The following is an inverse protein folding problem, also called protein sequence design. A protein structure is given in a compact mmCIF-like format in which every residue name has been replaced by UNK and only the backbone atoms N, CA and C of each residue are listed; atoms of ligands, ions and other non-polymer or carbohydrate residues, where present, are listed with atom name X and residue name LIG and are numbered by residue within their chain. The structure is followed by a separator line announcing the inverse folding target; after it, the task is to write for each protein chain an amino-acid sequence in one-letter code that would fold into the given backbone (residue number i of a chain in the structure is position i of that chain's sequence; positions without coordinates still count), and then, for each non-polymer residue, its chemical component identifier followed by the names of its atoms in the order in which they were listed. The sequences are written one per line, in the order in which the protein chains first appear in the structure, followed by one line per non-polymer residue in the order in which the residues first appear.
data_IF_593621871922
#
_entry.id   IF_593621871922
#
_cell.length_a   1.000
_cell.length_b   1.000
_cell.length_c   1.000
_cell.angle_alpha   90.00
_cell.angle_beta   90.00
_cell.angle_gamma   90.00
#
_symmetry.space_group_name_H-M   'P 1'
#
loop_
_entity.id
_entity.type
_entity.pdbx_description
1 polymer ?
#
# COMPACT_ATOMS: atom_id res chain seq x y z
N UNK A 1 -17.21 4.83 -2.52
CA UNK A 1 -16.25 4.19 -3.59
C UNK A 1 -17.15 3.37 -4.61
N UNK A 2 -17.60 2.29 -4.50
CA UNK A 2 -18.57 1.50 -5.73
C UNK A 2 -18.83 2.76 -6.82
N UNK A 3 -20.01 3.49 -6.29
CA UNK A 3 -20.09 3.84 -7.68
C UNK A 3 -19.57 5.01 -8.62
N UNK A 4 -18.28 5.71 -7.73
CA UNK A 4 -17.35 6.64 -8.12
C UNK A 4 -16.47 5.68 -9.40
N UNK A 5 -16.43 4.23 -8.65
CA UNK A 5 -15.15 3.13 -9.86
C UNK A 5 -15.76 3.06 -11.34
N UNK A 6 -17.66 2.36 -10.78
CA UNK A 6 -18.25 2.24 -11.91
C UNK A 6 -18.29 3.09 -12.28
N UNK A 7 -18.51 4.61 -12.62
CA UNK A 7 -18.30 5.84 -13.49
C UNK A 7 -17.12 6.22 -13.32
N UNK A 8 -16.49 5.83 -13.07
CA UNK A 8 -14.84 6.30 -13.75
C UNK A 8 -14.41 5.38 -15.19
N UNK A 9 -14.59 4.12 -14.41
CA UNK A 9 -13.76 2.88 -15.36
C UNK A 9 -14.89 2.13 -16.31
N UNK A 10 -15.79 2.44 -15.96
CA UNK A 10 -17.36 1.90 -16.95
C UNK A 10 -17.40 0.35 -16.68
N UNK A 11 -18.42 -0.52 -17.28
CA UNK A 11 -18.44 -1.99 -17.32
C UNK A 11 -17.18 -2.53 -17.21
N UNK A 12 -16.32 -2.55 -17.81
CA UNK A 12 -15.15 -2.78 -18.27
C UNK A 12 -14.56 -3.76 -16.69
N UNK A 13 -14.98 -2.97 -15.41
CA UNK A 13 -14.17 -3.41 -14.70
C UNK A 13 -14.03 -4.71 -13.58
N UNK A 14 -14.49 -5.86 -13.95
CA UNK A 14 -14.64 -7.05 -13.86
C UNK A 14 -13.39 -7.97 -12.89
N UNK A 15 -12.15 -7.18 -12.65
CA UNK A 15 -11.34 -7.65 -11.90
C UNK A 15 -10.25 -6.07 -11.69
N UNK A 16 -10.07 -6.79 -10.15
CA UNK A 16 -9.71 -4.83 -9.37
C UNK A 16 -8.61 -5.77 -8.65
N UNK A 17 -7.14 -5.33 -9.02
CA UNK A 17 -6.55 -5.00 -7.89
C UNK A 17 -6.55 -4.17 -7.12
N UNK A 18 -6.17 -3.63 -5.45
CA UNK A 18 -6.08 -2.63 -5.16
C UNK A 18 -5.00 -3.09 -4.39
N UNK A 19 -3.82 -1.79 -4.14
CA UNK A 19 -2.66 -2.25 -3.11
C UNK A 19 -2.24 -1.13 -1.98
N UNK A 20 -2.46 -0.93 -1.02
CA UNK A 20 -1.87 0.27 -0.23
C UNK A 20 -2.79 0.02 1.61
N UNK A 21 -2.64 1.10 2.13
CA UNK A 21 -2.98 1.13 3.84
C UNK A 21 -4.46 0.78 3.63
N UNK A 22 -5.45 1.31 2.31
CA UNK A 22 -6.67 1.43 2.60
C UNK A 22 -7.26 -0.30 2.17
N UNK A 23 -6.57 -1.09 2.07
CA UNK A 23 -7.30 -2.32 0.78
C UNK A 23 -8.00 -3.09 1.91
N UNK A 24 -8.18 -3.01 3.43
CA UNK A 24 -9.15 -4.36 3.56
C UNK A 24 -10.26 -2.86 3.86
N UNK A 25 -10.78 -1.82 3.61
CA UNK A 25 -11.92 -1.07 3.48
C UNK A 25 -12.71 -1.10 2.14
N UNK A 26 -11.20 -0.92 0.71
CA UNK A 26 -11.65 -0.63 -0.33
C UNK A 26 -12.52 -2.20 -0.76
N UNK A 27 -11.62 -3.41 -0.78
CA UNK A 27 -12.15 -5.10 -0.60
C UNK A 27 -13.39 -4.95 0.13
N UNK A 28 -13.32 -4.34 1.29
CA UNK A 28 -14.75 -4.85 1.97
C UNK A 28 -15.98 -3.97 1.51
N UNK A 29 -16.02 -3.21 0.72
CA UNK A 29 -17.24 -2.33 -0.26
C UNK A 29 -17.52 -2.91 -1.44
N UNK A 30 -16.34 -3.26 -2.45
CA UNK A 30 -16.30 -4.07 -3.59
C UNK A 30 -17.22 -4.91 -3.18
N UNK A 31 -16.72 -6.03 -2.67
CA UNK A 31 -17.33 -7.14 -2.25
C UNK A 31 -18.71 -7.00 -1.41
N UNK A 32 -19.13 -6.38 -0.86
CA UNK A 32 -20.50 -6.20 -0.63
C UNK A 32 -21.88 -5.59 -1.40
N UNK A 33 -20.86 -4.79 -3.12
CA UNK A 33 -22.09 -3.61 -3.15
C UNK A 33 -22.14 -4.70 -4.77
N UNK A 34 -20.63 -4.67 -5.40
CA UNK A 34 -20.85 -5.19 -6.51
C UNK A 34 -20.39 -6.62 -6.59
N UNK A 35 -21.59 -7.18 -7.16
CA UNK A 35 -22.29 -8.40 -7.57
C UNK A 35 -21.12 -8.81 -8.77
N UNK A 36 -20.68 -8.30 -10.02
CA UNK A 36 -20.33 -8.72 -11.22
C UNK A 36 -18.64 -8.11 -11.30
N UNK A 37 -18.09 -7.32 -9.48
CA UNK A 37 -16.56 -7.42 -9.32
C UNK A 37 -16.02 -8.54 -8.77
N UNK A 38 -14.99 -8.99 -9.55
CA UNK A 38 -14.25 -9.27 -8.85
C UNK A 38 -13.04 -8.89 -8.13
N UNK A 39 -12.83 -8.70 -6.40
CA UNK A 39 -11.95 -7.90 -6.32
C UNK A 39 -10.54 -8.36 -5.12
N UNK A 40 -9.45 -8.25 -5.61
CA UNK A 40 -8.59 -8.27 -4.48
C UNK A 40 -7.47 -7.62 -4.30
N UNK A 41 -6.85 -7.69 -3.02
CA UNK A 41 -6.04 -6.68 -2.23
C UNK A 41 -4.68 -7.23 -1.95
N UNK A 42 -3.81 -6.42 -1.74
CA UNK A 42 -2.26 -6.31 -1.39
C UNK A 42 -2.05 -4.77 -0.36
N UNK A 43 -2.08 -5.70 0.66
CA UNK A 43 -1.92 -4.72 2.36
C UNK A 43 -0.09 -4.68 2.34
N UNK A 44 0.04 -3.49 1.84
CA UNK A 44 1.75 -3.69 2.17
C UNK A 44 2.63 -3.60 3.97
N UNK A 45 1.56 -2.92 4.59
CA UNK A 45 2.20 -2.97 5.95
C UNK A 45 1.19 -3.82 6.57
N UNK A 46 1.53 -4.03 8.18
CA UNK A 46 1.11 -4.97 9.23
C UNK A 46 -0.57 -4.50 9.27
N UNK A 47 -0.85 -5.84 9.21
CA UNK A 47 -2.31 -5.88 9.86
C UNK A 47 -2.93 -6.09 11.11
N UNK A 48 -1.68 -6.17 12.22
CA UNK A 48 -1.55 -6.77 13.76
C UNK A 48 -2.62 -5.69 14.18
N UNK A 49 -2.84 -4.50 13.81
CA UNK A 49 -3.66 -3.66 14.63
C UNK A 49 -4.64 -3.27 14.15
N UNK A 50 -5.63 -4.59 12.73
CA UNK A 50 -6.44 -3.93 12.15
C UNK A 50 -7.83 -4.29 12.77
N UNK A 51 -8.50 -4.11 12.24
CA UNK A 51 -10.23 -4.42 12.76
C UNK A 51 -10.76 -6.20 12.59
N UNK A 52 -11.67 -6.66 13.24
CA UNK A 52 -11.48 -7.98 12.61
C UNK A 52 -12.39 -8.32 11.04
N UNK A 53 -13.07 -7.33 10.60
CA UNK A 53 -13.20 -6.99 9.08
C UNK A 53 -11.97 -7.52 8.06
N UNK A 54 -11.23 -7.13 8.45
CA UNK A 54 -9.84 -6.67 7.87
C UNK A 54 -9.06 -8.46 7.52
N UNK A 55 -9.24 -8.74 9.43
CA UNK A 55 -8.56 -10.49 9.73
C UNK A 55 -9.34 -11.14 8.82
N UNK A 56 -10.48 -11.52 8.40
CA UNK A 56 -11.59 -12.01 7.78
C UNK A 56 -11.58 -12.02 6.65
N UNK A 57 -11.22 -10.88 5.97
CA UNK A 57 -10.45 -10.75 4.29
C UNK A 57 -9.75 -11.40 3.70
N UNK A 58 -8.47 -11.59 4.51
CA UNK A 58 -7.04 -11.97 4.76
C UNK A 58 -7.43 -13.24 5.01
N UNK A 59 -7.98 -14.07 6.36
CA UNK A 59 -8.29 -15.14 5.86
C UNK A 59 -8.94 -15.93 5.09
N UNK A 60 -10.30 -15.05 4.50
CA UNK A 60 -10.99 -15.45 3.21
C UNK A 60 -9.37 -15.69 1.64
N UNK A 61 -8.41 -15.14 1.94
CA UNK A 61 -7.72 -14.72 0.72
C UNK A 61 -7.75 -14.15 -0.71
N UNK A 62 -9.09 -13.22 0.26
CA UNK A 62 -9.55 -11.70 -0.74
C UNK A 62 -8.52 -10.58 -0.29
N UNK A 63 -7.68 -10.56 0.33
CA UNK A 63 -6.25 -9.58 1.00
C UNK A 63 -4.98 -10.91 0.97
N UNK A 64 -4.00 -10.21 0.64
CA UNK A 64 -2.69 -10.72 0.94
C UNK A 64 -1.93 -9.37 1.78
N UNK A 65 -1.33 -10.28 2.83
CA UNK A 65 -0.25 -9.14 3.14
C UNK A 65 0.90 -9.39 3.12
N UNK A 66 2.01 -8.75 2.25
CA UNK A 66 3.00 -8.92 1.65
C UNK A 66 3.98 -7.40 1.24
N UNK A 67 4.86 -7.62 0.86
CA UNK A 67 6.09 -6.53 0.99
C UNK A 67 6.12 -6.22 -0.66
N UNK A 68 5.31 -5.10 -1.54
CA UNK A 68 5.19 -5.06 -2.39
C UNK A 68 6.56 -4.34 -3.07
N UNK A 69 7.84 -4.56 -2.56
CA UNK A 69 8.90 -4.50 -3.46
C UNK A 69 9.54 -5.70 -3.66
N UNK A 70 8.61 -6.88 -3.43
CA UNK A 70 8.73 -8.01 -4.43
C UNK A 70 7.88 -8.28 -5.22
N UNK A 71 8.09 -8.70 -6.38
CA UNK A 71 7.06 -9.23 -7.34
C UNK A 71 5.84 -9.94 -6.74
N UNK A 72 4.78 -9.70 -7.18
CA UNK A 72 3.48 -10.37 -6.89
C UNK A 72 3.81 -11.33 -7.51
N UNK A 73 2.63 -12.59 -6.91
CA UNK A 73 2.84 -13.83 -8.03
C UNK A 73 1.28 -13.86 -9.11
N UNK A 74 1.33 -12.59 -9.51
CA UNK A 74 0.15 -12.63 -10.47
C UNK A 74 0.88 -12.37 -11.75
N UNK A 75 0.32 -13.21 -12.95
CA UNK A 75 0.32 -12.97 -14.56
C UNK A 75 0.41 -11.88 -14.76
N UNK A 76 0.91 -11.21 -15.80
CA UNK A 76 0.78 -9.82 -16.66
C UNK A 76 -0.60 -10.13 -17.24
N UNK A 77 -1.62 -8.59 -17.31
CA UNK A 77 -3.10 -8.70 -17.51
C UNK A 77 -3.82 -9.58 -16.83
N UNK A 78 -3.59 -9.88 -15.07
CA UNK A 78 -4.50 -10.63 -14.40
C UNK A 78 -5.59 -9.54 -14.21
N UNK A 79 -5.61 -8.29 -14.25
CA UNK A 79 -6.43 -7.67 -13.66
C UNK A 79 -6.44 -6.72 -14.81
N UNK A 80 -8.20 -6.23 -14.91
CA UNK A 80 -8.31 -5.24 -15.67
C UNK A 80 -8.25 -3.49 -15.05
N UNK A 81 -7.83 -3.52 -13.53
CA UNK A 81 -7.87 -2.29 -13.20
C UNK A 81 -6.87 -2.61 -11.58
N UNK A 82 -5.57 -1.68 -11.96
CA UNK A 82 -4.44 -1.65 -11.20
C UNK A 82 -5.17 -0.39 -9.83
N UNK A 83 -5.21 -0.34 -8.69
CA UNK A 83 -5.59 0.95 -7.58
C UNK A 83 -4.40 0.93 -6.84
N UNK A 84 -3.49 1.79 -6.63
CA UNK A 84 -2.98 1.88 -5.78
C UNK A 84 -2.70 3.50 -5.19
N UNK A 85 -2.89 3.01 -3.65
CA UNK A 85 -3.33 3.99 -2.59
C UNK A 85 -2.14 4.33 -1.73
N UNK A 86 -1.38 4.90 -1.05
CA UNK A 86 -0.21 5.65 -0.40
C UNK A 86 0.64 4.62 -0.41
N UNK A 87 1.16 4.17 -1.39
CA UNK A 87 2.02 2.99 -1.56
C UNK A 87 3.59 3.34 -2.45
N UNK A 88 3.23 4.80 -2.89
CA UNK A 88 4.27 4.95 -4.18
C UNK A 88 5.69 5.26 -2.79
N UNK A 89 5.24 6.31 -1.76
CA UNK A 89 6.80 6.05 -0.47
C UNK A 89 7.36 4.82 -0.39
N UNK A 90 6.51 3.83 -0.30
CA UNK A 90 7.21 2.31 0.50
C UNK A 90 7.87 2.08 -0.91
N UNK A 91 7.35 2.20 -2.14
CA UNK A 91 8.45 2.08 -3.41
C UNK A 91 9.30 2.89 -3.47
N UNK A 92 9.09 4.39 -3.02
CA UNK A 92 10.35 5.10 -3.70
C UNK A 92 11.58 4.51 -2.94
N UNK A 93 12.55 4.98 -4.13
CA UNK A 93 13.94 4.47 -3.32
C UNK A 93 14.26 5.32 -2.33
N UNK A 94 15.03 4.71 -1.30
CA UNK A 94 15.57 5.42 -0.33
C UNK A 94 16.74 6.46 -0.73
N UNK A 95 16.94 7.62 -1.28
CA UNK A 95 17.27 8.41 -1.94
C UNK A 95 18.14 8.80 -0.66
N UNK A 96 19.80 7.92 -0.58
CA UNK A 96 20.54 8.16 0.52
C UNK A 96 21.16 9.48 0.79
N UNK A 97 20.86 10.55 -0.16
CA UNK A 97 21.14 11.96 -0.16
C UNK A 97 20.82 12.34 1.68
N UNK A 98 21.59 12.69 2.16
CA UNK A 98 21.69 13.67 3.81
C UNK A 98 20.94 14.52 3.29
N UNK A 99 19.60 15.07 4.20
CA UNK A 99 18.79 16.01 4.24
C UNK A 99 19.60 17.02 4.32
N UNK A 100 19.22 18.34 3.52
CA UNK A 100 20.95 19.44 3.78
C UNK A 100 20.51 19.91 5.34
N UNK A 101 19.63 19.85 5.84
CA UNK A 101 19.84 20.60 7.69
C UNK A 101 20.06 19.26 8.63
N UNK A 102 20.49 17.87 8.30
CA UNK A 102 20.86 16.38 8.97
C UNK A 102 22.39 17.22 9.02
N UNK A 103 23.39 17.58 8.35
CA UNK A 103 24.42 17.94 7.99
C UNK A 103 25.14 18.75 9.20
N UNK A 104 24.61 19.28 9.52
CA UNK A 104 24.62 20.35 10.50
C UNK A 104 24.53 20.01 12.04
N UNK A 105 24.27 18.26 12.87
CA UNK A 105 23.98 17.97 13.86
C UNK A 105 25.33 17.06 13.99
N UNK A 106 25.78 17.00 13.27
CA UNK A 106 26.65 16.15 12.73
C UNK A 106 28.27 16.55 13.26
N UNK A 107 28.47 17.70 12.69
CA UNK A 107 29.07 19.09 12.83
C UNK A 107 29.19 19.59 14.47
N UNK A 108 27.98 19.59 14.96
CA UNK A 108 27.87 20.30 16.10
C UNK A 108 28.40 19.25 17.32
N UNK A 109 28.21 18.07 17.36
CA UNK A 109 28.68 17.02 18.04
C UNK A 109 30.19 16.58 18.07
N UNK A 110 30.92 16.66 16.89
CA UNK A 110 32.31 17.07 16.62
C UNK A 110 32.97 17.83 17.19
N UNK A 111 32.36 19.21 17.02
CA UNK A 111 33.23 20.44 17.86
C UNK A 111 32.92 20.30 19.01
N UNK A 112 31.99 19.82 20.13
CA UNK A 112 31.96 19.60 21.69
C UNK A 112 33.67 18.32 22.26
N UNK A 113 33.66 18.08 21.50
CA UNK A 113 34.72 16.92 21.89
C UNK A 113 36.29 17.12 21.82
N UNK A 114 36.22 18.42 20.99
CA UNK A 114 38.29 19.26 20.49
C UNK A 114 38.04 19.92 22.08
N UNK A 115 37.10 19.80 23.25
CA UNK A 115 37.68 21.14 24.12
C UNK A 115 38.04 19.85 25.27
N UNK A 116 38.56 18.94 25.13
CA UNK A 116 38.40 18.72 26.40
C UNK A 116 39.70 17.72 26.38
N UNK A 117 40.76 17.88 26.38
CA UNK A 117 42.29 17.77 26.38
C UNK A 117 43.23 18.82 26.77
#
# INVERSE_FOLDING_TARGET
MGDISIKAYGNSMHRVLHVGSDTCSVISQLYLKEEDIEAWGVEPYDIEDTGHRCKSLVHKGLVRVVDIKFLLPYRAKSFSLVIVSDALDYLSPKTSTPEPWKTNELEKRGSQKKNME
#
